data_IF_674359434510
#
_entry.id   IF_674359434510
#
_cell.length_a   1.000
_cell.length_b   1.000
_cell.length_c   1.000
_cell.angle_alpha   90.00
_cell.angle_beta   90.00
_cell.angle_gamma   90.00
#
_symmetry.space_group_name_H-M   'P 1'
#
loop_
_entity.id
_entity.type
_entity.pdbx_description
1 polymer ?
#
# COMPACT_ATOMS: atom_id res chain seq x y z
N UNK A 1 -24.90 -9.80 -16.44
CA UNK A 1 -25.34 -9.23 -15.25
C UNK A 1 -24.81 -8.14 -14.86
N UNK A 2 -25.17 -6.82 -13.96
CA UNK A 2 -24.79 -6.08 -13.98
C UNK A 2 -23.43 -6.39 -12.95
N UNK A 3 -22.19 -5.69 -12.57
CA UNK A 3 -20.87 -6.01 -11.87
C UNK A 3 -21.25 -4.66 -10.60
N UNK A 4 -21.66 -5.30 -9.90
CA UNK A 4 -21.57 -4.76 -8.50
C UNK A 4 -20.72 -4.80 -7.34
N UNK A 5 -19.93 -3.37 -6.91
CA UNK A 5 -19.14 -3.26 -5.96
C UNK A 5 -20.02 -3.42 -4.64
N UNK A 6 -19.52 -3.57 -3.92
CA UNK A 6 -19.85 -3.23 -2.22
C UNK A 6 -18.81 -2.60 -1.54
N UNK A 7 -18.30 -1.44 -1.27
CA UNK A 7 -17.46 -0.75 -0.50
C UNK A 7 -17.57 -0.92 0.88
N UNK A 8 -17.30 -1.47 1.86
CA UNK A 8 -17.14 -1.66 3.17
C UNK A 8 -16.00 -0.63 3.42
N UNK A 9 -16.67 0.38 4.32
CA UNK A 9 -15.93 1.47 4.79
C UNK A 9 -15.49 1.45 5.87
N UNK A 10 -14.45 1.73 6.62
CA UNK A 10 -14.45 1.45 8.14
C UNK A 10 -14.72 2.78 8.89
N UNK A 11 -14.52 3.67 8.14
CA UNK A 11 -14.83 5.42 8.28
C UNK A 11 -16.27 5.59 8.37
N UNK A 12 -16.61 7.08 9.23
CA UNK A 12 -18.06 7.44 9.19
C UNK A 12 -18.35 8.00 7.61
N UNK A 13 -17.54 8.05 6.13
CA UNK A 13 -18.30 8.61 5.38
C UNK A 13 -17.44 7.59 4.43
N UNK A 14 -18.25 6.88 3.16
CA UNK A 14 -17.61 5.98 2.36
C UNK A 14 -16.19 6.78 1.20
N UNK A 15 -15.32 6.58 1.29
CA UNK A 15 -14.01 6.71 0.02
C UNK A 15 -14.86 7.34 -1.22
N UNK A 16 -14.64 8.61 -1.30
CA UNK A 16 -15.00 9.06 -3.09
C UNK A 16 -14.14 8.51 -3.67
N UNK A 17 -12.88 8.59 -3.47
CA UNK A 17 -11.41 8.01 -4.48
C UNK A 17 -11.75 7.01 -4.57
N UNK A 18 -12.33 5.53 -3.72
CA UNK A 18 -12.20 4.21 -4.02
C UNK A 18 -13.73 4.48 -4.77
N UNK A 19 -14.99 4.92 -4.49
CA UNK A 19 -15.94 4.86 -5.51
C UNK A 19 -15.68 5.59 -6.74
N UNK A 20 -15.27 6.98 -7.38
CA UNK A 20 -14.54 6.52 -8.62
C UNK A 20 -13.67 5.63 -8.94
N UNK A 21 -13.05 4.97 -8.18
CA UNK A 21 -12.03 3.96 -8.99
C UNK A 21 -12.58 2.89 -8.72
N UNK A 22 -13.62 2.65 -8.33
CA UNK A 22 -14.64 1.67 -8.86
C UNK A 22 -15.31 1.46 -9.92
N UNK A 23 -16.03 2.57 -10.18
CA UNK A 23 -16.34 2.84 -11.81
C UNK A 23 -15.46 2.70 -12.74
N UNK A 24 -14.10 3.86 -12.71
CA UNK A 24 -13.18 3.44 -13.38
C UNK A 24 -12.85 1.92 -13.66
N UNK A 25 -12.65 1.05 -12.72
CA UNK A 25 -12.24 -0.39 -12.72
C UNK A 25 -12.94 -1.15 -13.42
N UNK A 26 -14.38 -0.64 -13.72
CA UNK A 26 -15.15 -1.83 -14.13
C UNK A 26 -16.68 -1.99 -13.78
N UNK A 27 -16.78 -1.52 -12.32
CA UNK A 27 -18.37 -1.59 -11.49
C UNK A 27 -19.19 -0.88 -12.48
N UNK A 28 -20.37 -1.75 -12.52
CA UNK A 28 -21.53 -0.68 -12.65
C UNK A 28 -22.56 0.24 -12.36
N UNK A 29 -22.00 -0.45 -11.02
CA UNK A 29 -22.38 0.18 -9.80
C UNK A 29 -21.56 -0.21 -8.68
N UNK A 30 -21.42 1.39 -7.68
CA UNK A 30 -20.42 0.80 -6.47
C UNK A 30 -21.52 1.74 -5.79
N UNK A 31 -21.37 0.92 -4.51
CA UNK A 31 -22.35 0.88 -2.99
C UNK A 31 -21.50 1.17 -1.59
N UNK A 32 -21.35 2.22 -1.34
CA UNK A 32 -20.50 2.11 -0.15
C UNK A 32 -21.62 2.25 1.54
N UNK A 33 -20.70 1.76 2.23
CA UNK A 33 -21.52 1.51 3.35
C UNK A 33 -20.81 1.45 4.64
N UNK A 34 -20.46 3.06 5.33
CA UNK A 34 -20.22 3.58 6.20
C UNK A 34 -19.86 3.14 7.33
N UNK A 35 -18.88 3.09 8.93
CA UNK A 35 -18.98 2.63 9.36
C UNK A 35 -19.33 0.94 9.78
N UNK A 36 -18.27 0.19 8.68
CA UNK A 36 -18.58 -1.11 8.88
C UNK A 36 -17.67 -1.96 9.50
N UNK A 37 -17.66 -2.78 10.83
CA UNK A 37 -17.02 -3.18 11.63
C UNK A 37 -17.23 -4.90 11.86
N UNK A 38 -16.13 -5.73 12.36
CA UNK A 38 -16.24 -7.33 12.75
C UNK A 38 -17.66 -7.46 12.96
N UNK A 39 -18.22 -6.44 13.74
CA UNK A 39 -19.52 -6.90 14.16
C UNK A 39 -20.51 -6.48 13.82
N UNK A 40 -20.93 -5.70 12.97
CA UNK A 40 -22.10 -5.75 11.82
C UNK A 40 -22.04 -5.87 10.52
N UNK A 41 -20.83 -6.31 9.85
CA UNK A 41 -20.55 -6.99 8.71
C UNK A 41 -21.65 -8.10 7.99
N UNK A 42 -21.92 -9.00 9.41
CA UNK A 42 -22.43 -10.70 8.71
C UNK A 42 -23.43 -10.45 7.72
N UNK A 43 -24.81 -9.47 7.93
CA UNK A 43 -26.04 -9.29 7.55
C UNK A 43 -25.17 -8.62 6.06
N UNK A 44 -24.58 -7.80 5.63
CA UNK A 44 -23.90 -6.78 4.25
C UNK A 44 -23.21 -8.33 3.54
N UNK A 45 -22.46 -9.40 4.30
CA UNK A 45 -21.39 -10.28 3.45
C UNK A 45 -22.58 -11.33 3.34
N UNK A 46 -23.75 -11.48 4.00
CA UNK A 46 -24.91 -12.52 3.44
C UNK A 46 -25.81 -12.23 2.30
N UNK A 47 -25.54 -10.66 2.39
CA UNK A 47 -26.34 -9.95 0.89
C UNK A 47 -25.75 -9.93 -0.36
N UNK A 48 -24.06 -10.20 0.27
CA UNK A 48 -23.47 -10.55 -1.28
C UNK A 48 -23.50 -12.06 -2.08
N UNK A 49 -23.74 -12.80 -0.91
CA UNK A 49 -23.19 -14.34 -0.91
C UNK A 49 -24.34 -15.05 -1.64
N UNK A 50 -25.81 -14.48 -0.99
CA UNK A 50 -26.72 -15.38 -1.68
C UNK A 50 -27.79 -14.93 -2.42
N UNK A 51 -27.25 -13.84 -2.74
CA UNK A 51 -28.66 -13.30 -3.71
C UNK A 51 -28.07 -13.59 -5.44
N UNK A 52 -26.75 -14.70 -5.77
CA UNK A 52 -26.57 -14.49 -7.08
C UNK A 52 -25.94 -15.87 -6.58
N UNK A 53 -26.16 -17.07 -7.49
CA UNK A 53 -25.83 -18.65 -8.30
C UNK A 53 -24.74 -18.71 -9.04
N UNK A 54 -24.12 -19.60 -9.06
CA UNK A 54 -23.38 -20.10 -10.15
C UNK A 54 -22.12 -19.05 -10.82
N UNK A 55 -21.97 -19.07 -12.28
CA UNK A 55 -21.33 -17.91 -12.35
C UNK A 55 -21.92 -16.49 -12.43
N UNK A 56 -23.14 -15.98 -12.03
CA UNK A 56 -23.62 -14.97 -11.73
C UNK A 56 -23.17 -14.48 -10.45
N UNK A 57 -22.64 -14.92 -9.69
CA UNK A 57 -21.50 -14.84 -8.32
C UNK A 57 -20.32 -13.75 -8.58
N UNK A 58 -19.80 -14.09 -9.44
CA UNK A 58 -18.66 -13.19 -10.27
C UNK A 58 -19.04 -11.98 -10.37
N UNK A 59 -20.14 -11.32 -10.50
CA UNK A 59 -20.50 -10.10 -11.02
C UNK A 59 -20.57 -9.19 -9.68
N UNK A 60 -20.72 -10.43 -8.78
CA UNK A 60 -20.27 -9.41 -7.15
C UNK A 60 -19.56 -8.85 -6.42
N UNK A 61 -18.78 -8.53 -6.19
CA UNK A 61 -17.62 -7.83 -4.89
C UNK A 61 -17.43 -7.26 -3.83
N UNK A 62 -16.78 -7.40 -3.17
CA UNK A 62 -16.53 -6.20 -1.97
C UNK A 62 -15.26 -6.01 -1.85
N UNK A 63 -15.31 -4.55 -2.02
CA UNK A 63 -14.19 -3.64 -1.40
C UNK A 63 -14.21 -3.29 -0.09
N UNK A 64 -12.85 -3.83 0.69
CA UNK A 64 -12.74 -3.00 1.89
C UNK A 64 -11.66 -1.91 2.43
N UNK A 65 -12.72 -0.67 2.37
CA UNK A 65 -11.68 0.38 2.93
C UNK A 65 -11.77 1.16 3.94
N UNK A 66 -11.21 2.46 3.88
CA UNK A 66 -11.19 3.34 5.47
C UNK A 66 -9.69 3.66 5.65
N UNK A 67 -9.99 4.81 6.90
CA UNK A 67 -8.50 5.52 6.73
C UNK A 67 -7.65 4.46 7.85
N UNK A 68 -8.21 3.68 8.77
CA UNK A 68 -7.27 2.56 9.45
C UNK A 68 -7.15 1.68 8.96
N UNK A 69 -5.77 1.38 8.80
CA UNK A 69 -5.41 -0.24 8.01
C UNK A 69 -5.49 -1.13 9.21
N UNK A 70 -5.51 -1.03 10.65
CA UNK A 70 -5.43 -2.10 11.32
C UNK A 70 -7.66 -2.53 11.39
N UNK A 71 -8.26 -1.52 11.20
CA UNK A 71 -9.90 -1.81 11.16
C UNK A 71 -10.21 -2.21 10.06
N UNK A 72 -9.42 -1.73 9.22
CA UNK A 72 -9.45 -2.46 7.54
C UNK A 72 -9.28 -3.68 7.63
N UNK A 73 -8.38 -4.45 7.82
CA UNK A 73 -7.43 -5.74 8.34
C UNK A 73 -8.44 -6.49 8.69
N UNK A 74 -8.70 -6.16 9.89
CA UNK A 74 -9.68 -7.13 11.13
C UNK A 74 -11.06 -7.41 10.62
N UNK A 75 -11.53 -5.88 9.77
CA UNK A 75 -12.86 -6.06 8.42
C UNK A 75 -12.19 -7.49 7.95
N UNK A 76 -11.73 -7.36 6.81
CA UNK A 76 -11.53 -8.20 5.76
C UNK A 76 -11.15 -9.53 5.81
N UNK A 77 -10.35 -9.85 7.30
CA UNK A 77 -10.45 -10.60 8.00
C UNK A 77 -11.92 -11.41 8.50
N UNK A 78 -12.85 -10.91 8.68
CA UNK A 78 -14.45 -11.21 9.24
C UNK A 78 -15.23 -11.52 8.02
N UNK A 79 -14.69 -10.73 7.06
CA UNK A 79 -15.21 -11.11 5.73
C UNK A 79 -14.66 -12.65 5.27
N UNK A 80 -13.79 -12.37 5.02
CA UNK A 80 -13.18 -14.26 4.66
C UNK A 80 -13.42 -15.10 5.48
N UNK A 81 -13.82 -14.78 6.42
CA UNK A 81 -14.51 -15.65 8.21
C UNK A 81 -15.97 -16.51 7.71
N UNK A 82 -16.80 -15.40 6.98
CA UNK A 82 -18.02 -15.46 6.74
C UNK A 82 -18.44 -16.10 5.92
N UNK A 83 -17.18 -16.25 4.12
CA UNK A 83 -17.32 -17.55 3.26
C UNK A 83 -17.17 -18.75 3.55
N UNK A 84 -18.06 -19.22 3.12
CA UNK A 84 -18.47 -20.91 2.98
C UNK A 84 -18.26 -21.38 2.27
N UNK A 85 -17.90 -23.20 1.41
CA UNK A 85 -17.66 -23.61 0.21
C UNK A 85 -18.37 -22.68 -0.96
N UNK A 86 -18.96 -22.88 -1.88
CA UNK A 86 -19.63 -22.00 -2.88
C UNK A 86 -20.26 -20.88 -2.75
N UNK A 87 -20.20 -20.03 -1.47
CA UNK A 87 -21.33 -19.14 -0.85
C UNK A 87 -19.71 -18.09 -0.57
N UNK A 88 -19.17 -17.46 -1.63
CA UNK A 88 -18.40 -16.63 -1.35
C UNK A 88 -18.38 -15.68 -2.80
N UNK A 89 -17.65 -14.60 -3.01
CA UNK A 89 -17.38 -13.20 -3.99
C UNK A 89 -16.25 -12.57 -3.74
N UNK A 90 -15.34 -12.53 -4.52
CA UNK A 90 -14.20 -11.87 -4.65
C UNK A 90 -13.82 -10.66 -3.73
N UNK A 91 -12.73 -10.64 -3.33
CA UNK A 91 -12.98 -9.06 -2.10
C UNK A 91 -11.38 -8.90 -1.93
N UNK A 92 -11.42 -7.68 -1.74
CA UNK A 92 -9.69 -6.90 -1.92
C UNK A 92 -10.31 -5.66 -0.68
N UNK A 93 -8.47 -5.56 -0.20
CA UNK A 93 -8.40 -4.47 1.27
C UNK A 93 -7.32 -3.65 0.39
N UNK A 94 -7.95 -2.29 0.72
CA UNK A 94 -6.76 -1.35 0.46
C UNK A 94 -7.09 -0.23 1.34
N UNK A 95 -7.24 -0.21 2.56
CA UNK A 95 -7.54 0.54 3.45
C UNK A 95 -6.21 1.69 3.43
N UNK A 96 -6.57 3.35 2.83
CA UNK A 96 -6.21 4.45 3.43
C UNK A 96 -5.14 3.84 1.87
N UNK A 97 -5.38 3.32 0.89
CA UNK A 97 -4.95 3.19 -0.33
C UNK A 97 -3.27 2.47 -0.11
N UNK A 98 -2.91 2.25 1.00
CA UNK A 98 -1.46 1.52 1.79
C UNK A 98 -1.33 0.43 0.65
N UNK A 99 -2.47 -0.58 0.02
CA UNK A 99 -1.48 -1.77 -0.37
C UNK A 99 -1.09 -1.37 -1.87
N UNK A 100 -1.77 -0.42 -2.88
CA UNK A 100 -1.74 -0.03 -3.77
C UNK A 100 -0.62 0.92 -3.97
N UNK A 101 -0.40 1.92 -3.02
CA UNK A 101 0.51 2.70 -3.04
C UNK A 101 1.58 1.80 -2.53
N UNK A 102 2.09 1.26 -1.94
CA UNK A 102 3.38 1.05 -1.30
C UNK A 102 3.50 -0.06 -2.50
N UNK A 103 2.95 -0.84 -3.13
CA UNK A 103 2.84 -2.06 -4.29
C UNK A 103 3.48 -1.31 -5.53
N UNK A 104 2.74 -0.41 -5.84
CA UNK A 104 3.28 0.58 -7.07
C UNK A 104 4.96 1.57 -6.59
N UNK A 105 5.01 1.69 -5.59
CA UNK A 105 6.39 2.66 -5.21
C UNK A 105 7.32 1.55 -5.07
N UNK A 106 7.16 0.37 -4.20
CA UNK A 106 8.00 -1.01 -4.34
C UNK A 106 8.71 -1.38 -6.00
N UNK A 107 7.24 -1.65 -7.05
CA UNK A 107 7.87 -2.27 -7.96
C UNK A 107 8.11 -1.43 -9.31
N UNK A 108 8.09 0.03 -8.91
CA UNK A 108 8.65 0.68 -9.54
C UNK A 108 10.43 0.12 -9.27
N UNK A 109 10.90 0.39 -7.75
CA UNK A 109 12.02 0.25 -7.53
C UNK A 109 12.55 -0.78 -8.09
N UNK A 110 12.25 -2.05 -7.81
CA UNK A 110 12.56 -3.00 -8.13
C UNK A 110 12.39 -3.81 -9.88
N UNK A 111 11.76 -2.78 -10.93
CA UNK A 111 11.72 -2.82 -11.82
C UNK A 111 13.22 -1.49 -12.26
N UNK A 112 13.74 -1.04 -12.03
CA UNK A 112 14.29 -0.11 -11.79
C UNK A 112 16.02 -0.72 -11.40
N UNK A 113 16.43 -1.10 -10.12
CA UNK A 113 17.10 -2.19 -9.87
C UNK A 113 16.93 -3.46 -9.53
N UNK A 114 17.78 -4.46 -9.30
CA UNK A 114 17.42 -5.41 -8.14
C UNK A 114 17.54 -4.74 -6.65
N UNK A 115 16.86 -5.28 -5.82
CA UNK A 115 16.39 -5.14 -4.53
C UNK A 115 17.33 -6.14 -3.67
N UNK A 116 17.34 -6.94 -3.78
CA UNK A 116 17.65 -8.49 -3.05
C UNK A 116 19.26 -8.57 -2.95
N UNK A 117 19.43 -8.04 -1.49
CA UNK A 117 20.59 -8.44 -0.17
C UNK A 117 21.13 -6.36 -0.14
N UNK A 118 19.81 -5.59 -1.06
CA UNK A 118 20.33 -4.37 -0.67
C UNK A 118 19.85 -3.91 0.48
N UNK A 119 20.39 -2.42 1.26
CA UNK A 119 19.58 -2.02 2.61
C UNK A 119 18.83 -0.57 2.53
N UNK A 120 17.72 -1.30 3.21
CA UNK A 120 16.37 -0.61 2.37
C UNK A 120 15.98 0.56 3.67
N UNK A 121 15.79 1.68 3.84
CA UNK A 121 15.40 2.57 4.65
C UNK A 121 14.08 3.17 4.45
N UNK A 122 12.84 2.91 5.13
CA UNK A 122 11.83 3.25 4.81
C UNK A 122 11.38 4.49 6.15
N UNK A 123 11.79 5.79 5.67
CA UNK A 123 11.29 6.76 6.56
C UNK A 123 10.22 7.02 6.97
N UNK A 124 9.66 7.06 8.39
CA UNK A 124 8.24 7.17 8.56
C UNK A 124 7.70 6.07 8.41
N UNK A 125 8.32 4.89 8.46
CA UNK A 125 7.95 3.42 8.33
C UNK A 125 6.75 2.29 8.93
N UNK A 126 5.98 3.84 10.00
CA UNK A 126 5.07 2.80 10.82
C UNK A 126 3.85 3.44 10.57
N UNK A 127 3.47 4.22 9.34
CA UNK A 127 2.06 4.38 9.47
C UNK A 127 1.89 4.02 7.63
N UNK A 128 0.78 2.96 7.40
CA UNK A 128 -0.11 2.41 6.74
C UNK A 128 0.83 1.93 5.39
N UNK A 129 0.75 2.59 4.60
CA UNK A 129 1.65 2.90 3.15
C UNK A 129 3.48 2.89 3.99
N UNK A 130 3.85 2.81 4.88
CA UNK A 130 5.30 2.40 5.03
C UNK A 130 5.43 1.08 5.50
N UNK A 131 4.27 0.33 6.82
CA UNK A 131 4.68 -0.63 6.86
C UNK A 131 4.40 -1.59 5.90
N UNK A 132 3.96 -1.27 4.37
CA UNK A 132 3.25 -2.02 3.37
C UNK A 132 4.47 -1.88 2.87
N UNK A 133 5.09 -1.22 2.22
CA UNK A 133 6.78 -0.41 1.65
C UNK A 133 7.67 -1.65 1.96
N UNK A 134 7.98 -1.25 3.35
CA UNK A 134 9.09 -2.45 4.42
C UNK A 134 8.37 -3.77 4.11
N UNK A 135 7.51 -4.35 3.99
CA UNK A 135 6.64 -5.57 3.67
C UNK A 135 7.54 -6.32 1.98
N UNK A 136 7.22 -5.43 1.25
CA UNK A 136 7.15 -5.72 -0.21
C UNK A 136 9.18 -5.23 -0.44
N UNK A 137 9.77 -4.53 0.13
CA UNK A 137 10.87 -4.33 0.14
C UNK A 137 11.49 -5.77 0.52
N UNK A 138 10.85 -6.29 1.82
CA UNK A 138 11.78 -7.26 1.95
C UNK A 138 11.68 -8.77 1.49
N UNK A 139 10.44 -8.56 1.06
CA UNK A 139 9.79 -9.90 0.08
C UNK A 139 10.60 -9.97 -1.19
N UNK A 140 11.26 -8.95 -1.76
CA UNK A 140 12.49 -8.48 -2.62
C UNK A 140 14.03 -8.74 -2.44
N UNK A 141 13.83 -9.43 -0.71
CA UNK A 141 15.11 -9.64 -0.44
C UNK A 141 16.17 -8.80 0.14
N UNK A 142 15.92 -6.92 0.40
CA UNK A 142 16.04 -6.15 0.83
C UNK A 142 16.04 -6.42 2.56
N UNK A 143 17.37 -5.85 2.77
CA UNK A 143 17.74 -5.77 4.57
C UNK A 143 16.83 -4.48 4.47
N UNK A 144 15.50 -4.37 5.52
CA UNK A 144 15.06 -3.52 5.64
C UNK A 144 15.08 -3.17 7.11
N UNK A 145 14.90 -1.40 7.29
CA UNK A 145 15.08 -0.68 9.03
C UNK A 145 14.08 0.07 7.94
N UNK A 146 12.75 0.35 9.28
CA UNK A 146 12.15 1.10 9.07
C UNK A 146 12.69 2.47 10.59
N UNK A 147 11.87 3.93 10.25
CA UNK A 147 12.03 4.81 11.20
C UNK A 147 10.85 5.00 11.77
N UNK A 148 11.10 5.70 13.00
CA UNK A 148 9.84 6.43 13.79
C UNK A 148 10.12 7.37 14.28
N UNK A 149 9.44 8.70 15.18
CA UNK A 149 10.05 9.26 16.21
C UNK A 149 10.71 8.72 17.54
N UNK A 150 10.40 7.54 17.57
CA UNK A 150 11.07 7.12 19.11
C UNK A 150 11.47 4.87 18.16
N UNK A 151 12.64 5.04 18.93
CA UNK A 151 13.01 3.67 18.43
C UNK A 151 12.41 2.92 18.82
N UNK A 152 11.32 2.89 19.81
CA UNK A 152 10.70 1.46 20.46
C UNK A 152 9.20 1.69 19.38
N UNK A 153 8.49 2.85 19.51
CA UNK A 153 7.65 2.87 18.26
C UNK A 153 7.82 1.88 16.89
N UNK A 154 9.36 2.09 15.99
CA UNK A 154 9.68 1.54 15.50
C UNK A 154 9.90 0.18 15.33
N UNK A 155 10.34 -0.44 16.18
CA UNK A 155 10.85 -1.96 16.93
C UNK A 155 9.06 -2.71 16.98
N UNK A 156 8.27 -1.79 17.37
CA UNK A 156 6.66 -2.28 17.32
C UNK A 156 6.33 -2.50 16.26
N UNK A 157 6.77 -1.83 15.39
CA UNK A 157 5.80 -1.92 14.14
C UNK A 157 6.78 -2.78 12.99
N UNK A 158 7.82 -2.76 13.23
CA UNK A 158 8.58 -3.55 12.93
C UNK A 158 8.24 -5.25 13.13
N UNK A 159 7.97 -6.00 14.34
CA UNK A 159 7.32 -6.68 14.78
C UNK A 159 5.97 -7.13 14.15
N UNK A 160 5.31 -6.04 14.15
CA UNK A 160 3.82 -6.42 13.45
C UNK A 160 4.12 -6.44 12.09
N UNK A 161 5.04 -6.19 11.18
CA UNK A 161 5.13 -6.40 9.47
C UNK A 161 6.29 -7.44 9.58
N UNK A 162 7.05 -8.57 10.23
CA UNK A 162 7.52 -9.54 10.41
C UNK A 162 6.40 -10.38 10.88
N UNK A 163 5.61 -10.35 11.90
CA UNK A 163 4.65 -11.30 11.66
C UNK A 163 3.45 -11.37 10.46
N UNK A 164 3.34 -9.86 10.10
CA UNK A 164 2.43 -10.03 8.74
C UNK A 164 3.11 -11.04 7.31
N UNK A 165 4.09 -10.64 7.21
CA UNK A 165 5.16 -11.31 5.82
C UNK A 165 5.99 -12.02 6.01
N UNK A 166 6.36 -12.56 7.14
CA UNK A 166 7.37 -13.74 7.56
C UNK A 166 8.95 -13.30 6.98
N UNK A 167 8.89 -11.89 7.29
CA UNK A 167 10.76 -11.01 7.14
C UNK A 167 10.98 -10.18 8.50
N UNK A 168 12.36 -10.25 8.34
CA UNK A 168 13.02 -9.46 9.53
C UNK A 168 12.97 -8.04 9.16
N UNK A 169 12.65 -7.26 9.97
CA UNK A 169 13.00 -5.76 9.78
C UNK A 169 13.42 -5.41 11.17
N UNK A 170 14.16 -4.24 10.65
CA UNK A 170 14.74 -3.60 12.11
C UNK A 170 13.77 -2.18 12.15
N UNK A 171 13.77 -1.50 13.66
CA UNK A 171 13.76 -0.36 14.37
C UNK A 171 14.88 0.70 14.32
N UNK A 172 14.53 1.59 14.11
CA UNK A 172 15.16 2.88 14.24
C UNK A 172 15.27 4.33 14.48
N UNK A 173 15.14 5.35 15.17
CA UNK A 173 15.16 6.82 15.68
C UNK A 173 15.08 7.33 14.80
N UNK A 174 14.16 8.23 13.96
CA UNK A 174 14.08 9.20 13.33
C UNK A 174 13.44 10.88 13.20
N UNK A 175 13.34 11.16 14.52
CA UNK A 175 12.55 12.53 14.93
C UNK A 175 13.51 13.24 14.36
N UNK A 176 14.24 13.54 14.25
CA UNK A 176 15.70 14.63 13.52
C UNK A 176 15.89 14.47 12.33
N UNK A 177 16.43 15.56 11.96
CA UNK A 177 17.27 15.19 10.90
C UNK A 177 18.79 14.43 10.76
N UNK A 178 19.65 14.51 12.62
CA UNK A 178 20.71 14.06 12.39
C UNK A 178 20.25 12.61 12.21
N UNK A 179 19.36 12.22 13.41
CA UNK A 179 18.52 10.72 12.99
C UNK A 179 18.32 10.13 12.07
N UNK A 180 17.99 10.55 10.95
CA UNK A 180 17.08 10.96 9.59
C UNK A 180 18.66 10.34 8.89
N UNK A 181 19.21 11.06 8.69
CA UNK A 181 20.79 11.43 7.95
C UNK A 181 21.62 10.10 8.49
N UNK A 182 21.55 9.59 9.62
CA UNK A 182 22.50 8.78 10.27
C UNK A 182 21.66 7.31 9.74
N UNK A 183 20.43 7.11 9.68
CA UNK A 183 19.81 5.70 9.32
C UNK A 183 19.78 5.50 7.85
N UNK A 184 19.85 6.50 6.98
CA UNK A 184 20.08 6.28 5.66
C UNK A 184 21.43 6.49 5.10
N UNK A 185 22.62 6.69 6.28
CA UNK A 185 24.20 6.73 5.67
C UNK A 185 24.67 5.36 4.91
N UNK A 186 24.17 4.26 5.73
CA UNK A 186 24.86 3.06 4.73
C UNK A 186 23.11 2.34 3.70
N UNK A 187 22.16 3.51 3.75
CA UNK A 187 21.29 2.74 2.43
C UNK A 187 21.34 2.77 0.99
N UNK A 188 21.13 1.52 0.28
CA UNK A 188 21.19 2.12 -0.69
C UNK A 188 19.67 2.34 -1.44
N UNK A 189 18.83 2.67 -0.42
CA UNK A 189 16.95 2.14 -1.49
C UNK A 189 16.75 3.36 -0.17
N UNK A 190 16.48 4.61 -0.56
CA UNK A 190 15.32 5.23 1.26
C UNK A 190 14.18 5.90 0.18
N UNK A 191 12.92 4.88 1.44
CA UNK A 191 11.58 4.84 0.75
C UNK A 191 11.10 6.27 1.87
N UNK A 192 10.26 7.45 1.29
CA UNK A 192 9.99 8.05 2.29
C UNK A 192 8.36 7.55 2.33
N UNK A 193 7.64 7.63 3.38
CA UNK A 193 6.55 7.48 3.54
C UNK A 193 5.67 8.36 4.86
N UNK A 194 5.95 9.75 4.86
CA UNK A 194 5.94 10.53 6.03
C UNK A 194 4.30 10.74 5.71
N UNK A 195 3.76 11.87 6.86
CA UNK A 195 2.86 12.91 6.52
C UNK A 195 2.97 13.55 5.65
N UNK A 196 1.63 14.52 4.91
CA UNK A 196 1.32 15.14 4.05
C UNK A 196 2.33 16.48 4.53
N UNK A 197 3.26 17.43 3.38
CA UNK A 197 3.78 18.32 4.08
C UNK A 197 5.00 18.19 4.79
N UNK A 198 5.29 17.42 5.17
CA UNK A 198 6.32 16.87 6.58
C UNK A 198 7.66 16.90 5.36
N UNK A 199 8.91 17.51 5.33
CA UNK A 199 10.03 17.02 4.95
C UNK A 199 10.72 16.21 5.70
N UNK A 200 11.44 15.06 5.16
CA UNK A 200 11.69 13.70 6.41
C UNK A 200 13.41 14.01 5.75
N UNK A 201 14.01 13.86 4.66
CA UNK A 201 15.25 13.66 4.37
C UNK A 201 15.58 15.04 3.70
N UNK A 202 16.56 15.82 4.25
CA UNK A 202 17.25 17.18 3.94
C UNK A 202 17.83 16.88 2.48
N UNK A 203 18.23 17.31 1.33
CA UNK A 203 19.50 17.16 0.33
C UNK A 203 20.41 16.55 0.47
N UNK A 204 21.15 17.31 1.51
CA UNK A 204 23.05 17.36 2.09
C UNK A 204 22.94 16.25 2.50
N UNK A 205 21.67 15.12 3.51
CA UNK A 205 21.81 14.08 3.27
C UNK A 205 21.78 12.34 2.61
N UNK A 206 21.25 13.00 1.03
CA UNK A 206 21.54 12.25 0.43
C UNK A 206 22.26 12.40 -1.25
N UNK A 207 22.71 13.78 -1.49
CA UNK A 207 22.67 13.96 -2.99
C UNK A 207 24.30 13.52 -3.12
N UNK A 208 25.33 13.64 -2.61
CA UNK A 208 26.71 13.12 -2.43
C UNK A 208 26.97 11.48 -1.37
N UNK A 209 25.39 11.16 -1.12
CA UNK A 209 26.12 9.30 -0.57
C UNK A 209 26.00 8.80 -1.39
N UNK A 210 27.25 7.98 -1.72
CA UNK A 210 27.68 7.20 -2.93
C UNK A 210 26.97 5.52 -2.57
N UNK A 211 26.36 5.34 -1.02
CA UNK A 211 25.82 4.09 -1.25
C UNK A 211 24.15 4.14 -2.15
N UNK A 212 23.47 5.22 -1.55
CA UNK A 212 21.95 5.48 -2.21
C UNK A 212 22.06 5.63 -3.61
N UNK A 213 20.94 4.72 -4.08
CA UNK A 213 20.83 4.29 -5.87
C UNK A 213 19.50 4.30 -5.57
N UNK A 214 18.47 4.48 -4.78
CA UNK A 214 17.42 4.92 -5.49
C UNK A 214 16.55 5.36 -4.28
N UNK A 215 15.53 6.09 -4.67
CA UNK A 215 15.02 7.09 -4.00
C UNK A 215 13.21 6.57 -4.49
N UNK A 216 12.34 6.74 -3.41
CA UNK A 216 10.74 7.11 -3.67
C UNK A 216 10.08 7.93 -2.39
N UNK A 217 9.57 8.75 -2.75
CA UNK A 217 8.69 9.35 -1.79
C UNK A 217 7.43 9.64 -2.41
N UNK A 218 6.32 9.19 -1.71
CA UNK A 218 4.90 9.11 -1.77
C UNK A 218 4.43 10.46 -1.57
N UNK A 219 4.70 11.68 -0.82
CA UNK A 219 4.30 12.56 -0.49
C UNK A 219 3.98 13.84 -1.44
N UNK A 220 3.07 14.00 -2.06
CA UNK A 220 2.62 15.02 -3.33
C UNK A 220 2.30 16.19 -2.62
N UNK A 221 2.24 16.86 -2.11
CA UNK A 221 2.31 17.80 -1.55
C UNK A 221 3.34 18.90 -0.96
N UNK A 222 3.98 19.48 -1.29
CA UNK A 222 4.71 20.20 -0.65
C UNK A 222 5.03 21.06 1.14
N UNK A 223 6.18 21.07 1.95
CA UNK A 223 7.24 20.51 1.07
C UNK A 223 7.18 19.08 0.73
N UNK A 224 7.86 18.54 0.08
CA UNK A 224 8.02 16.94 -0.24
C UNK A 224 8.68 16.23 1.05
N UNK A 225 8.61 15.08 0.88
CA UNK A 225 9.48 14.14 2.23
C UNK A 225 10.80 14.29 1.64
N UNK A 226 11.45 13.79 0.41
CA UNK A 226 12.66 13.93 0.22
C UNK A 226 12.95 15.51 -0.30
N UNK A 227 13.58 16.16 0.00
CA UNK A 227 14.04 17.72 -0.56
C UNK A 227 14.82 17.35 -1.71
N UNK A 228 14.46 18.04 -2.74
CA UNK A 228 15.48 18.26 -4.23
C UNK A 228 15.28 16.90 -5.10
N UNK A 229 14.17 16.42 -4.96
CA UNK A 229 13.55 15.10 -6.13
C UNK A 229 11.75 16.27 -6.39
N UNK A 230 11.60 15.45 -7.28
CA UNK A 230 10.63 16.58 -7.66
C UNK A 230 8.94 14.84 -7.34
N UNK A 231 7.79 15.57 -7.67
CA UNK A 231 6.57 14.71 -7.22
C UNK A 231 6.32 13.80 -8.25
N UNK A 232 6.64 14.68 -9.54
CA UNK A 232 6.07 13.94 -11.27
C UNK A 232 7.61 13.37 -11.46
N UNK A 233 8.31 13.05 -10.20
CA UNK A 233 9.97 11.98 -11.18
C UNK A 233 9.43 10.45 -11.07
N UNK A 234 9.96 9.98 -12.39
CA UNK A 234 9.25 8.73 -12.65
C UNK A 234 11.07 7.74 -13.09
N UNK A 235 11.57 7.63 -12.12
CA UNK A 235 13.12 7.28 -12.36
C UNK A 235 13.70 8.23 -12.69
N UNK A 236 13.78 9.49 -12.73
CA UNK A 236 14.65 10.83 -12.84
C UNK A 236 15.97 10.52 -12.16
N UNK A 237 17.14 10.74 -13.25
CA UNK A 237 18.64 10.51 -12.49
C UNK A 237 19.06 11.90 -11.68
N UNK A 238 19.56 11.71 -10.97
CA UNK A 238 20.59 12.60 -9.69
C UNK A 238 20.90 12.22 -9.04
N UNK A 239 22.84 12.30 -9.72
CA UNK A 239 24.00 11.94 -9.39
C UNK A 239 24.26 10.47 -9.13
N UNK A 240 23.55 9.92 -10.36
CA UNK A 240 23.23 8.27 -10.23
C UNK A 240 22.55 7.28 -9.86
N UNK A 241 21.94 8.64 -8.83
CA UNK A 241 20.41 7.79 -8.12
C UNK A 241 19.15 8.14 -8.90
N UNK A 242 18.60 7.04 -9.04
CA UNK A 242 17.15 7.17 -9.42
C UNK A 242 16.19 7.19 -8.45
N UNK A 243 14.87 8.30 -8.85
CA UNK A 243 13.98 9.15 -8.08
C UNK A 243 12.85 8.79 -8.48
N UNK A 244 11.91 8.53 -7.52
CA UNK A 244 10.31 8.67 -7.94
C UNK A 244 9.21 9.09 -6.97
N UNK A 245 8.76 10.24 -7.57
CA UNK A 245 8.10 11.35 -6.85
C UNK A 245 6.47 10.70 -7.33
N UNK A 246 6.18 10.98 -5.58
CA UNK A 246 4.38 10.49 -5.58
C UNK A 246 3.81 10.62 -6.57
N UNK A 247 3.42 11.43 -7.64
CA UNK A 247 2.60 11.62 -8.95
C UNK A 247 3.31 10.36 -10.16
N UNK A 248 4.75 10.29 -10.03
CA UNK A 248 5.14 9.25 -10.85
C UNK A 248 5.03 8.22 -10.45
N UNK A 249 4.80 7.84 -8.80
CA UNK A 249 3.96 6.55 -8.30
C UNK A 249 2.70 6.61 -8.36
N UNK A 250 2.12 7.13 -8.81
CA UNK A 250 0.81 7.90 -8.40
C UNK A 250 -0.26 7.06 -9.69
N UNK A 251 0.56 7.58 -10.87
CA UNK A 251 0.43 7.13 -12.33
C UNK A 251 -0.02 5.41 -12.62
N UNK A 252 1.26 4.55 -11.73
CA UNK A 252 1.05 3.11 -11.47
C UNK A 252 -0.08 2.76 -11.01
N UNK A 253 0.11 3.89 -9.13
CA UNK A 253 -1.12 3.02 -8.33
C UNK A 253 -2.23 3.22 -8.56
N UNK A 254 -2.59 4.28 -9.41
CA UNK A 254 -4.18 4.28 -10.00
C UNK A 254 -4.53 3.27 -11.06
N UNK A 255 -3.87 2.93 -11.91
CA UNK A 255 -3.47 1.44 -12.63
C UNK A 255 -4.06 0.36 -12.24
N UNK A 256 -2.80 0.14 -11.45
CA UNK A 256 -3.44 -1.08 -10.23
C UNK A 256 -4.37 -1.27 -9.73
N UNK A 257 -4.73 -0.04 -8.83
CA UNK A 257 -6.24 0.62 -7.93
C UNK A 257 -6.87 -0.46 -9.38
N UNK A 258 -7.09 0.42 -10.52
CA UNK A 258 -8.63 -0.03 -11.75
C UNK A 258 -8.40 -1.32 -11.66
N UNK A 259 -7.27 -1.90 -12.22
CA UNK A 259 -7.06 -3.82 -12.62
C UNK A 259 -7.37 -4.19 -11.56
N UNK A 260 -7.09 -3.96 -10.23
CA UNK A 260 -7.61 -5.21 -9.12
C UNK A 260 -8.93 -5.08 -8.56
N UNK A 261 -9.65 -3.50 -9.52
CA UNK A 261 -11.15 -3.55 -9.29
C UNK A 261 -11.86 -4.62 -10.32
N UNK A 262 -11.17 -4.57 -11.31
CA UNK A 262 -11.25 -5.65 -12.83
C UNK A 262 -11.15 -6.71 -12.41
N UNK A 263 -10.16 -7.19 -11.86
CA UNK A 263 -10.31 -8.85 -11.80
C UNK A 263 -10.96 -9.36 -10.41
N UNK A 264 -11.64 -8.55 -9.45
CA UNK A 264 -12.69 -8.69 -8.85
C UNK A 264 -14.10 -9.56 -9.41
N UNK A 265 -13.67 -9.05 -10.66
CA UNK A 265 -15.22 -9.40 -11.61
C UNK A 265 -14.79 -10.92 -12.35
N UNK A 266 -13.37 -11.03 -12.42
CA UNK A 266 -13.26 -12.47 -13.04
C UNK A 266 -13.22 -13.95 -12.66
N UNK A 267 -13.62 -14.15 -11.39
CA UNK A 267 -14.02 -15.15 -10.60
C UNK A 267 -14.73 -14.22 -8.99
N UNK A 268 -15.36 -15.37 -8.63
CA UNK A 268 -16.20 -15.28 -7.44
C UNK A 268 -15.12 -15.74 -6.25
N UNK A 269 -13.69 -16.03 -6.47
CA UNK A 269 -13.41 -16.38 -5.60
C UNK A 269 -11.65 -15.45 -5.48
N UNK A 270 -11.54 -14.53 -6.30
CA UNK A 270 -10.59 -13.52 -5.81
C UNK A 270 -10.41 -13.13 -4.20
N UNK A 271 -9.07 -13.21 -4.17
CA UNK A 271 -8.38 -12.49 -2.57
C UNK A 271 -7.60 -11.68 -2.44
N UNK A 272 -7.61 -10.39 -2.53
CA UNK A 272 -7.00 -9.22 -3.17
C UNK A 272 -6.24 -8.53 -1.75
N UNK A 273 -4.82 -8.87 -1.34
CA UNK A 273 -5.11 -8.50 -0.07
C UNK A 273 -3.10 -8.00 -0.75
N UNK A 274 -1.92 -7.46 0.37
CA UNK A 274 -1.14 -7.01 -0.01
C UNK A 274 -0.22 -7.48 -0.76
N UNK A 275 -0.43 -9.11 -0.89
CA UNK A 275 1.05 -10.11 -1.57
C UNK A 275 0.16 -10.08 -2.72
N UNK A 276 -1.20 -10.35 -3.21
CA UNK A 276 -1.35 -10.46 -4.60
C UNK A 276 -1.35 -9.08 -5.04
N UNK A 277 -1.97 -7.72 -4.71
CA UNK A 277 -1.94 -6.64 -5.32
C UNK A 277 -0.05 -6.62 -5.65
N UNK A 278 0.94 -6.65 -4.90
CA UNK A 278 1.76 -6.80 -5.10
C UNK A 278 2.72 -7.26 -6.12
N UNK A 279 1.97 -8.42 -6.52
CA UNK A 279 2.51 -9.71 -7.51
C UNK A 279 1.91 -8.61 -8.48
N UNK A 280 0.48 -8.34 -8.71
CA UNK A 280 -0.02 -7.59 -10.34
C UNK A 280 1.00 -6.44 -10.25
N UNK A 281 1.25 -5.23 -9.11
CA UNK A 281 2.14 -4.32 -9.58
C UNK A 281 2.99 -4.59 -10.12
N UNK A 282 3.88 -5.74 -9.83
CA UNK A 282 5.03 -5.84 -10.33
C UNK A 282 4.84 -6.11 -12.36
N UNK A 283 3.34 -6.81 -12.52
CA UNK A 283 3.46 -7.34 -13.91
C UNK A 283 3.38 -5.75 -14.72
N UNK A 284 2.96 -4.85 -14.05
CA UNK A 284 2.47 -4.02 -14.46
C UNK A 284 3.29 -3.08 -14.71
N UNK A 285 4.25 -2.36 -13.80
CA UNK A 285 5.85 -1.98 -13.71
C UNK A 285 6.19 -1.30 -14.89
#
# INVERSE_FOLDING_TARGET
>A
MKKLLFLFDTDEMPSVFDTVVGYDGGADRVTGYANVTPDNVGALVDGTIYTRGGKDKQSTAIFVGGGNMAKGEALFEKVKKSFFGPFRVSVMLDSNGSNTTAAAGVALLAKAKPLKGKKAVVLAGTGPVGMRAAGFLGMEGADVTITSRTKERAEEAAKVIEKRFGIKVSGAAGATDEERAAAVKDANIVYSAGAIGVQLLPKSAWENNPNIELLADVNAQPPLGVEGIEATDKGKEYNGKLAFGALGIGGLKLKLHRECIAKLFESSEGVYDAEEIYALAKEMA
#
